data_IF_674914495291
#
_entry.id   IF_674914495291
#
_cell.length_a   1.000
_cell.length_b   1.000
_cell.length_c   1.000
_cell.angle_alpha   90.00
_cell.angle_beta   90.00
_cell.angle_gamma   90.00
#
_symmetry.space_group_name_H-M   'P 1'
#
loop_
_entity.id
_entity.type
_entity.pdbx_description
1 polymer ?
#
# COMPACT_ATOMS: atom_id res chain seq x y z
N UNK A 1 -19.04 4.57 2.08
CA UNK A 1 -17.86 3.27 2.22
C UNK A 1 -16.59 4.61 2.53
N UNK A 2 -15.86 4.06 3.33
CA UNK A 2 -14.51 4.60 4.30
C UNK A 2 -13.65 4.23 3.66
N UNK A 3 -12.55 5.18 2.91
CA UNK A 3 -11.74 4.71 2.26
C UNK A 3 -11.66 3.98 0.94
N UNK A 4 -13.01 3.94 0.35
CA UNK A 4 -12.56 3.59 -0.72
C UNK A 4 -11.75 2.83 -1.81
N UNK A 5 -10.60 4.32 -2.40
CA UNK A 5 -9.91 4.53 -2.98
C UNK A 5 -8.60 3.40 -2.31
N UNK A 6 -8.24 3.77 -1.38
CA UNK A 6 -6.91 3.16 -0.84
C UNK A 6 -7.30 1.93 -0.43
N UNK A 7 -8.13 1.53 0.22
CA UNK A 7 -8.87 -0.13 0.02
C UNK A 7 -8.86 -0.74 -1.00
N UNK A 8 -9.48 -0.06 -2.15
CA UNK A 8 -9.34 -1.07 -3.39
C UNK A 8 -7.98 -0.66 -3.85
N UNK A 9 -7.13 -0.07 -3.66
CA UNK A 9 -5.40 -0.48 -4.09
C UNK A 9 -4.72 -1.47 -3.37
N UNK A 10 -5.05 -1.83 -2.07
CA UNK A 10 -4.95 -3.15 -1.21
C UNK A 10 -5.10 -4.10 -2.22
N UNK A 11 -6.56 -4.34 -2.50
CA UNK A 11 -6.99 -5.20 -3.07
C UNK A 11 -6.52 -5.60 -4.71
N UNK A 12 -6.20 -4.77 -5.38
CA UNK A 12 -5.65 -4.33 -6.69
C UNK A 12 -3.70 -5.77 -6.47
N UNK A 13 -3.63 -5.01 -5.36
CA UNK A 13 -1.79 -5.50 -5.02
C UNK A 13 -2.13 -6.59 -4.54
N UNK A 14 -3.44 -7.50 -3.89
CA UNK A 14 -3.67 -8.46 -3.39
C UNK A 14 -4.03 -9.32 -4.48
N UNK A 15 -4.35 -8.74 -5.61
CA UNK A 15 -4.58 -9.61 -6.99
C UNK A 15 -3.93 -9.84 -7.75
N UNK A 16 -3.20 -9.04 -8.20
CA UNK A 16 -1.40 -8.97 -8.95
C UNK A 16 -0.86 -9.94 -8.33
N UNK A 17 -0.44 -9.72 -6.69
CA UNK A 17 0.24 -9.99 -6.40
C UNK A 17 -0.13 -12.06 -6.17
N UNK A 18 -1.39 -12.43 -6.19
CA UNK A 18 -1.62 -14.12 -6.14
C UNK A 18 -1.71 -13.83 -7.85
N UNK A 19 -1.97 -13.40 -9.01
CA UNK A 19 -1.86 -13.56 -10.23
C UNK A 19 -0.35 -13.96 -10.33
N UNK A 20 0.66 -13.66 -9.81
CA UNK A 20 2.16 -13.39 -9.92
C UNK A 20 2.98 -14.57 -8.69
N UNK A 21 2.08 -14.95 -7.93
CA UNK A 21 2.21 -16.46 -6.97
C UNK A 21 3.02 -15.35 -5.76
N UNK A 22 2.58 -14.35 -5.49
CA UNK A 22 3.09 -13.51 -3.92
C UNK A 22 2.05 -13.45 -3.41
N UNK A 23 1.77 -14.35 -2.54
CA UNK A 23 0.63 -14.06 -1.23
C UNK A 23 0.90 -13.16 -0.49
N UNK A 24 2.08 -13.19 0.27
CA UNK A 24 2.66 -11.81 0.93
C UNK A 24 3.08 -10.73 0.25
N UNK A 25 2.65 -9.66 0.53
CA UNK A 25 2.82 -7.99 -0.23
C UNK A 25 2.48 -7.10 0.70
N UNK A 26 3.03 -6.09 0.40
CA UNK A 26 3.28 -5.23 0.92
C UNK A 26 2.38 -4.13 0.01
N UNK A 27 1.01 -3.65 0.01
CA UNK A 27 1.03 -2.23 -0.69
C UNK A 27 1.08 -1.06 -0.69
N UNK A 28 1.54 -0.22 -1.56
CA UNK A 28 2.24 0.90 -1.16
C UNK A 28 1.83 1.97 -2.45
N UNK A 29 0.72 2.93 -1.91
CA UNK A 29 0.10 4.20 -2.55
C UNK A 29 0.87 5.69 -2.39
N UNK A 30 1.25 6.07 -3.52
CA UNK A 30 1.67 7.40 -3.44
C UNK A 30 1.22 8.38 -4.64
N UNK A 31 -0.05 8.63 -4.05
CA UNK A 31 -0.40 10.08 -4.96
C UNK A 31 0.40 11.53 -4.74
N UNK A 32 -0.41 12.51 -4.85
CA UNK A 32 0.30 13.99 -4.17
C UNK A 32 0.61 14.44 -3.37
N UNK A 33 -0.89 14.38 -2.48
CA UNK A 33 -0.57 14.30 -1.07
C UNK A 33 0.10 13.66 -0.28
N UNK A 34 -0.45 12.10 -0.07
CA UNK A 34 -0.17 11.25 0.80
C UNK A 34 0.31 9.99 0.18
N UNK A 35 0.75 9.33 0.54
CA UNK A 35 1.16 7.88 0.86
C UNK A 35 0.68 6.89 1.73
N UNK A 36 0.24 5.56 1.21
CA UNK A 36 -0.78 4.97 2.05
C UNK A 36 0.49 3.51 1.47
N UNK A 37 0.32 2.47 2.72
CA UNK A 37 0.74 1.11 2.77
C UNK A 37 -0.49 0.64 3.59
N UNK A 38 -0.39 -1.13 2.81
CA UNK A 38 -1.30 -1.89 3.45
C UNK A 38 -0.74 -3.55 3.74
N UNK A 39 -0.95 -3.93 4.27
CA UNK A 39 -0.46 -5.29 4.66
C UNK A 39 -1.51 -6.72 3.72
N UNK A 40 -1.10 -7.36 3.07
CA UNK A 40 -1.82 -8.69 2.42
C UNK A 40 -0.88 -9.98 2.44
N UNK A 41 -1.73 -10.90 3.17
CA UNK A 41 -1.06 -12.28 3.87
C UNK A 41 -1.81 -13.11 3.25
N UNK A 42 -1.17 -14.33 3.25
CA UNK A 42 -1.50 -15.39 2.55
C UNK A 42 -3.43 -15.13 1.40
N UNK A 43 -2.58 -13.80 0.52
CA UNK A 43 -3.28 -13.46 -0.50
C UNK A 43 -4.63 -12.56 -0.09
N UNK A 44 -4.69 -12.38 1.41
CA UNK A 44 -5.70 -11.38 1.74
C UNK A 44 -5.64 -10.31 2.54
N UNK A 45 -5.89 -9.27 2.27
CA UNK A 45 -5.74 -7.53 2.94
C UNK A 45 -6.03 -7.58 4.41
N UNK A 46 -5.04 -7.40 5.08
CA UNK A 46 -5.48 -7.32 6.39
C UNK A 46 -6.77 -6.47 6.98
N UNK A 47 -6.94 -6.37 8.09
CA UNK A 47 -8.59 -5.59 8.09
C UNK A 47 -8.46 -5.68 9.46
N UNK A 48 -8.83 -4.29 10.02
CA UNK A 48 -8.68 -3.82 11.40
C UNK A 48 -10.44 -3.25 11.82
N UNK A 49 -10.37 -3.00 12.97
CA UNK A 49 -11.77 -2.61 13.61
C UNK A 49 -12.09 -1.43 14.27
N UNK A 50 -10.27 -0.66 14.14
CA UNK A 50 -9.87 0.09 15.29
C UNK A 50 -9.84 1.24 14.08
N UNK A 51 -10.79 1.74 13.76
CA UNK A 51 -10.53 3.24 12.34
C UNK A 51 -11.29 4.65 12.86
N UNK A 52 -10.48 5.44 12.79
CA UNK A 52 -10.96 6.70 13.31
C UNK A 52 -11.03 7.63 12.23
N UNK A 53 -11.99 8.32 11.48
CA UNK A 53 -12.59 9.21 10.65
C UNK A 53 -12.17 10.35 11.49
N UNK A 54 -10.95 11.19 10.32
CA UNK A 54 -10.91 12.45 10.57
C UNK A 54 -9.59 12.46 11.46
N UNK A 55 -9.03 11.27 11.63
CA UNK A 55 -7.50 11.59 11.97
C UNK A 55 -6.62 12.06 11.16
N UNK A 56 -6.10 12.96 11.52
CA UNK A 56 -4.66 13.85 10.08
C UNK A 56 -3.68 12.65 10.04
N UNK A 57 -3.63 12.73 8.77
CA UNK A 57 -2.57 11.35 8.45
C UNK A 57 -1.34 11.83 9.37
N UNK A 58 -0.92 10.87 9.74
CA UNK A 58 0.26 11.08 11.29
C UNK A 58 2.31 10.78 10.33
N UNK A 59 2.31 12.23 10.76
CA UNK A 59 3.84 11.88 10.19
C UNK A 59 4.46 11.73 11.66
N UNK A 60 4.63 10.47 11.41
CA UNK A 60 6.07 10.14 13.22
C UNK A 60 5.56 8.96 13.90
N UNK A 61 6.72 8.31 14.38
CA UNK A 61 6.40 7.64 15.60
C UNK A 61 5.85 8.07 17.10
N UNK A 62 4.11 7.63 17.22
CA UNK A 62 3.56 8.00 18.23
C UNK A 62 2.55 8.99 17.84
N UNK A 63 2.05 9.13 17.00
CA UNK A 63 0.76 10.04 16.91
C UNK A 63 0.16 9.06 17.49
N UNK A 64 -0.86 10.07 18.16
CA UNK A 64 -1.77 9.49 19.10
C UNK A 64 -3.03 9.43 18.85
N UNK A 65 -3.84 7.53 18.79
CA UNK A 65 -5.06 7.39 18.35
C UNK A 65 -5.72 8.32 19.41
N UNK A 66 -6.66 8.43 18.73
CA UNK A 66 -7.63 9.64 19.61
C UNK A 66 -8.04 10.98 19.06
N UNK A 67 -7.45 11.14 17.83
CA UNK A 67 -7.69 12.92 17.14
C UNK A 67 -9.00 12.23 16.40
N UNK A 68 -9.95 11.64 16.00
CA UNK A 68 -11.30 11.25 15.21
C UNK A 68 -12.00 10.79 16.06
N UNK A 69 -12.46 10.82 15.01
CA UNK A 69 -14.27 9.61 15.20
C UNK A 69 -14.14 8.45 15.46
N UNK A 70 -14.20 7.07 16.18
CA UNK A 70 -13.88 6.27 16.28
C UNK A 70 -15.29 5.46 15.35
N UNK A 71 -14.95 4.57 14.48
CA UNK A 71 -16.29 3.74 14.30
C UNK A 71 -15.42 2.31 14.25
N UNK A 72 -16.43 1.61 14.47
CA UNK A 72 -16.51 -0.04 14.66
C UNK A 72 -17.10 -0.82 13.62
N UNK A 73 -16.72 -0.61 11.87
CA UNK A 73 -16.38 -1.56 11.38
C UNK A 73 -15.46 -1.75 10.64
N UNK A 74 -15.47 -2.85 10.28
CA UNK A 74 -14.11 -3.73 9.21
C UNK A 74 -13.66 -3.05 8.45
N UNK A 75 -12.28 -2.53 8.53
CA UNK A 75 -11.95 -1.82 7.26
C UNK A 75 -10.42 -2.51 6.61
N UNK A 76 -10.28 -1.97 5.83
CA UNK A 76 -8.95 -2.66 4.92
C UNK A 76 -7.90 -1.91 6.14
N UNK A 77 -6.70 -2.23 6.87
CA UNK A 77 -5.83 -1.56 7.69
C UNK A 77 -5.09 -1.15 6.97
N UNK A 78 -5.06 0.20 7.11
CA UNK A 78 -4.07 1.24 6.05
C UNK A 78 -3.33 1.80 7.26
N UNK A 79 -1.93 2.60 6.80
CA UNK A 79 -1.15 3.35 7.35
C UNK A 79 -1.62 4.65 6.22
N UNK A 80 -1.78 5.63 6.33
CA UNK A 80 -1.27 6.92 6.32
C UNK A 80 -0.68 8.13 6.43
N UNK A 81 0.35 8.29 5.61
CA UNK A 81 1.48 9.41 5.85
C UNK A 81 1.58 10.65 5.12
N UNK A 82 1.42 11.99 5.45
CA UNK A 82 1.42 13.39 4.37
C UNK A 82 2.86 13.07 3.84
N UNK A 83 2.85 12.36 2.85
CA UNK A 83 4.37 11.90 2.34
C UNK A 83 3.45 11.85 0.90
N UNK A 84 3.74 12.98 -0.25
CA UNK A 84 3.34 12.63 -1.75
C UNK A 84 4.12 13.40 -2.08
N UNK A 85 3.54 13.42 -3.80
CA UNK A 85 4.43 14.45 -4.33
C UNK A 85 4.90 15.99 -4.33
N UNK A 86 3.45 16.32 -3.81
CA UNK A 86 2.77 17.78 -3.43
C UNK A 86 3.25 18.04 -2.03
N UNK A 87 4.02 17.02 -1.17
CA UNK A 87 4.97 17.44 0.21
C UNK A 87 5.56 18.69 0.07
N UNK A 88 5.36 19.64 0.68
CA UNK A 88 6.09 20.93 0.67
C UNK A 88 7.14 21.20 2.02
N UNK A 89 8.88 21.06 1.13
CA UNK A 89 9.97 20.88 1.53
C UNK A 89 10.17 22.35 1.87
N UNK A 90 10.79 22.29 3.49
CA UNK A 90 10.93 23.58 4.20
C UNK A 90 12.06 23.64 4.80
N UNK A 91 12.99 24.51 5.36
CA UNK A 91 13.98 24.45 6.70
C UNK A 91 13.31 25.33 7.77
N UNK A 92 13.36 24.06 8.72
CA UNK A 92 12.98 24.48 10.49
C UNK A 92 14.15 25.70 11.11
N UNK A 93 13.62 26.29 12.23
CA UNK A 93 14.07 27.28 12.91
C UNK A 93 15.54 26.59 13.26
N UNK A 94 15.90 25.26 13.76
CA UNK A 94 17.04 24.81 13.43
C UNK A 94 17.91 24.64 12.45
N UNK A 95 17.57 24.70 11.54
CA UNK A 95 18.56 24.96 10.25
C UNK A 95 18.29 23.39 9.85
N UNK A 96 17.60 22.31 9.94
CA UNK A 96 17.06 21.27 9.90
C UNK A 96 16.10 21.05 8.75
N UNK A 97 16.70 21.01 7.29
CA UNK A 97 15.34 20.46 6.04
C UNK A 97 14.57 19.72 6.31
N UNK A 98 13.21 19.71 6.31
CA UNK A 98 12.07 18.74 6.51
C UNK A 98 10.98 18.73 5.37
N UNK A 99 10.78 17.56 5.12
CA UNK A 99 9.38 17.16 4.18
C UNK A 99 8.31 16.92 4.82
N UNK A 100 6.80 17.87 3.67
CA UNK A 100 5.48 17.56 4.68
C UNK A 100 5.40 17.95 5.80
N UNK A 101 4.42 18.10 7.33
CA UNK A 101 3.35 17.10 6.65
C UNK A 101 2.29 18.20 5.38
N UNK A 102 2.67 19.25 5.16
CA UNK A 102 2.00 20.32 4.24
C UNK A 102 2.24 20.10 3.24
N UNK A 103 0.55 19.89 2.12
CA UNK A 103 1.09 19.58 1.00
C UNK A 103 0.74 20.78 0.03
N UNK A 104 1.52 21.02 -0.82
CA UNK A 104 0.74 22.12 -2.17
C UNK A 104 -0.02 21.62 -2.72
N UNK A 105 -0.97 20.56 -2.72
CA UNK A 105 -2.44 19.74 -3.53
C UNK A 105 -2.12 19.68 -5.20
N UNK A 106 -3.07 19.87 -5.44
CA UNK A 106 -2.76 20.48 -6.98
C UNK A 106 -3.18 22.10 -7.17
N UNK A 107 -3.76 22.44 -6.60
CA UNK A 107 -3.72 24.11 -6.35
C UNK A 107 -3.48 24.99 -5.65
N UNK A 108 -2.59 25.90 -5.80
CA UNK A 108 -1.75 26.23 -6.91
C UNK A 108 -0.90 25.03 -7.01
N UNK A 109 -0.30 24.45 -6.01
CA UNK A 109 0.59 23.10 -6.73
C UNK A 109 2.03 22.79 -6.30
N UNK A 110 2.98 22.41 -7.11
CA UNK A 110 4.61 22.34 -7.08
C UNK A 110 4.82 23.84 -7.84
N UNK A 111 5.75 24.08 -7.54
CA UNK A 111 6.46 25.35 -8.07
C UNK A 111 6.54 25.52 -9.60
N UNK A 112 6.97 23.59 -10.17
CA UNK A 112 6.69 23.60 -11.55
C UNK A 112 5.71 23.37 -12.35
N UNK A 113 4.67 23.67 -11.65
CA UNK A 113 3.39 23.57 -12.24
C UNK A 113 3.42 24.44 -13.41
N UNK A 114 3.63 25.92 -12.73
CA UNK A 114 3.56 27.05 -13.47
C UNK A 114 2.37 27.89 -12.92
N UNK A 115 1.38 27.26 -11.56
CA UNK A 115 0.16 27.63 -11.18
C UNK A 115 0.44 28.49 -9.89
N UNK A 116 1.25 29.48 -9.77
CA UNK A 116 1.31 30.35 -8.75
C UNK A 116 2.38 29.19 -7.65
N UNK A 117 1.99 28.25 -7.07
CA UNK A 117 2.86 27.34 -6.52
C UNK A 117 4.36 27.88 -6.41
N UNK A 118 4.98 28.69 -5.54
CA UNK A 118 6.34 29.31 -5.40
C UNK A 118 7.08 28.14 -4.10
N UNK A 119 6.66 27.08 -3.10
CA UNK A 119 7.26 26.71 -2.28
C UNK A 119 7.61 25.06 -3.11
N UNK A 120 8.81 24.91 -2.64
CA UNK A 120 9.53 23.15 -2.99
C UNK A 120 9.13 22.04 -2.76
N UNK A 121 8.34 21.46 -3.68
CA UNK A 121 7.78 19.97 -3.16
C UNK A 121 8.89 18.61 -3.50
N UNK A 122 8.45 17.64 -3.52
CA UNK A 122 8.73 16.37 -3.93
C UNK A 122 9.15 15.99 -4.98
N UNK A 123 7.93 16.78 -5.84
CA UNK A 123 7.37 17.01 -7.29
C UNK A 123 9.04 17.61 -8.01
N UNK A 124 9.19 18.97 -7.16
CA UNK A 124 10.32 19.93 -8.05
C UNK A 124 11.88 19.38 -7.26
N UNK A 125 11.50 18.45 -6.59
CA UNK A 125 12.86 17.73 -6.62
C UNK A 125 13.32 16.31 -7.29
N UNK A 126 12.23 16.14 -7.97
CA UNK A 126 11.67 14.79 -8.93
C UNK A 126 12.46 15.46 -9.93
N UNK A 127 11.84 16.23 -10.35
CA UNK A 127 11.84 17.08 -11.80
C UNK A 127 13.40 17.70 -11.87
N UNK A 128 14.25 18.22 -10.67
CA UNK A 128 15.30 18.84 -10.44
C UNK A 128 16.29 17.74 -11.15
N UNK A 129 16.39 16.38 -10.14
CA UNK A 129 17.17 15.56 -10.21
C UNK A 129 17.23 15.10 -11.58
N UNK A 130 16.08 15.26 -12.60
CA UNK A 130 15.86 14.81 -14.03
C UNK A 130 15.29 13.70 -14.02
N UNK A 131 14.78 12.84 -13.11
CA UNK A 131 13.49 11.95 -13.13
C UNK A 131 12.55 11.86 -13.79
N UNK A 132 11.46 13.05 -13.68
CA UNK A 132 10.64 13.23 -14.38
C UNK A 132 10.57 13.92 -15.43
N UNK A 133 9.95 14.01 -16.39
CA UNK A 133 10.19 14.27 -18.11
C UNK A 133 9.65 15.47 -17.91
N UNK A 134 10.10 16.85 -18.26
CA UNK A 134 9.19 18.76 -18.09
C UNK A 134 8.02 18.78 -19.44
N UNK A 135 8.17 17.54 -20.33
CA UNK A 135 7.64 17.70 -21.51
C UNK A 135 6.55 16.65 -21.69
N UNK A 136 6.50 15.41 -20.85
CA UNK A 136 5.87 14.52 -20.55
C UNK A 136 5.09 14.26 -19.59
N UNK A 137 4.69 15.00 -18.49
CA UNK A 137 4.15 14.69 -17.22
C UNK A 137 2.13 14.35 -18.15
N UNK A 138 1.95 13.90 -17.29
CA UNK A 138 0.51 13.24 -17.40
C UNK A 138 0.36 13.08 -19.07
N UNK A 139 0.92 12.41 -19.79
CA UNK A 139 1.25 11.94 -21.44
C UNK A 139 1.40 13.42 -22.20
N UNK A 140 1.78 14.70 -21.57
CA UNK A 140 2.27 16.23 -21.98
C UNK A 140 1.25 17.27 -21.98
N UNK A 141 0.02 16.25 -21.28
CA UNK A 141 -0.55 17.58 -20.75
C UNK A 141 -0.07 18.81 -19.95
N UNK A 142 0.51 18.41 -19.15
CA UNK A 142 1.23 19.41 -18.06
C UNK A 142 2.67 19.69 -18.38
N UNK A 143 3.08 21.03 -19.15
CA UNK A 143 4.36 21.33 -19.00
C UNK A 143 4.88 21.65 -17.72
N UNK A 144 5.91 21.04 -17.60
CA UNK A 144 6.94 21.57 -16.05
C UNK A 144 7.87 22.33 -16.06
N UNK A 145 7.67 23.81 -15.24
CA UNK A 145 8.88 24.35 -15.26
C UNK A 145 10.27 24.25 -14.36
N UNK A 146 11.43 23.72 -15.13
CA UNK A 146 12.49 23.49 -14.20
C UNK A 146 12.91 24.36 -13.95
N UNK A 147 12.91 25.43 -14.47
CA UNK A 147 13.62 26.78 -13.92
C UNK A 147 12.90 27.41 -12.52
N UNK A 148 11.37 27.21 -12.34
CA UNK A 148 10.85 27.46 -10.88
C UNK A 148 11.38 26.62 -10.05
N UNK A 149 10.98 24.97 -10.36
CA UNK A 149 11.45 23.91 -9.20
C UNK A 149 13.02 25.08 -8.72
N UNK A 150 13.84 24.80 -9.66
CA UNK A 150 15.49 24.95 -8.81
C UNK A 150 15.08 26.06 -8.01
N UNK A 151 13.99 27.05 -9.11
CA UNK A 151 14.70 28.39 -8.00
C UNK A 151 14.03 28.15 -6.78
N UNK A 152 13.00 27.69 -6.73
CA UNK A 152 12.15 27.33 -5.44
C UNK A 152 13.04 26.44 -4.07
N UNK A 153 13.27 25.82 -4.50
CA UNK A 153 14.52 24.60 -3.73
C UNK A 153 15.67 25.74 -3.23
N UNK A 154 16.20 26.37 -4.45
CA UNK A 154 17.22 27.27 -4.00
C UNK A 154 16.77 27.95 -3.24
N UNK A 155 16.08 28.95 -3.14
CA UNK A 155 15.19 29.93 -2.06
C UNK A 155 14.95 29.49 -0.57
N UNK A 156 13.70 27.94 -0.69
CA UNK A 156 13.55 27.74 0.60
C UNK A 156 14.14 26.94 1.03
N UNK A 157 15.33 25.88 0.47
CA UNK A 157 16.05 24.95 0.91
C UNK A 157 17.60 25.10 0.96
N UNK A 158 17.94 25.00 -0.01
CA UNK A 158 19.62 25.02 -0.58
C UNK A 158 20.32 26.39 -0.08
N UNK A 159 19.75 27.72 -0.33
CA UNK A 159 20.36 28.71 0.38
C UNK A 159 20.17 29.03 1.97
N UNK A 160 19.12 28.53 2.04
CA UNK A 160 19.10 28.25 4.17
C UNK A 160 20.31 27.88 4.34
N UNK A 161 20.64 26.73 3.77
CA UNK A 161 21.66 25.94 4.10
C UNK A 161 23.10 25.57 3.82
N UNK A 162 22.96 26.62 3.22
CA UNK A 162 24.21 26.91 2.18
C UNK A 162 24.93 25.37 1.40
N UNK A 163 23.84 24.88 0.65
CA UNK A 163 24.00 23.81 0.16
C UNK A 163 23.92 24.24 -1.67
N UNK A 164 24.41 22.78 -2.12
CA UNK A 164 23.90 22.91 -3.85
C UNK A 164 22.47 22.82 -3.82
N UNK A 165 21.57 23.47 -4.85
CA UNK A 165 20.24 23.05 -5.04
C UNK A 165 20.01 21.69 -5.28
N UNK A 166 21.33 20.97 -6.25
CA UNK A 166 20.58 19.45 -6.15
C UNK A 166 21.05 18.69 -5.33
N UNK A 167 21.92 19.14 -4.41
CA UNK A 167 22.41 18.26 -3.14
C UNK A 167 21.10 18.49 -2.17
N UNK A 168 20.18 20.00 -2.41
CA UNK A 168 18.80 19.63 -1.36
C UNK A 168 17.97 19.21 -1.98
N UNK A 169 18.01 19.51 -3.28
CA UNK A 169 16.88 18.54 -4.23
C UNK A 169 16.94 16.76 -4.14
N UNK A 170 18.36 16.03 -3.71
CA UNK A 170 18.53 14.85 -3.15
C UNK A 170 17.96 14.53 -1.77
N UNK A 171 18.52 15.40 -0.93
CA UNK A 171 17.82 15.27 0.49
C UNK A 171 16.82 15.47 0.44
N UNK A 172 15.51 16.36 -0.16
CA UNK A 172 14.21 16.37 -0.56
C UNK A 172 13.55 14.83 -0.26
N UNK A 173 13.98 14.16 -1.21
CA UNK A 173 14.11 13.07 -1.50
C UNK A 173 14.22 11.79 -0.84
N UNK A 174 14.69 11.97 -0.43
CA UNK A 174 15.85 10.94 0.48
C UNK A 174 15.01 10.97 2.11
N UNK A 175 14.43 12.05 2.72
CA UNK A 175 13.92 12.48 3.72
C UNK A 175 12.23 11.96 3.55
N UNK A 176 11.88 12.65 2.27
CA UNK A 176 10.32 11.71 1.85
C UNK A 176 10.42 10.32 2.06
N UNK A 177 11.39 9.63 1.06
CA UNK A 177 12.00 8.14 1.50
C UNK A 177 11.85 7.74 3.07
N UNK A 178 12.97 8.03 3.25
CA UNK A 178 12.56 7.65 4.79
C UNK A 178 11.49 7.93 5.75
N UNK A 179 10.31 8.56 5.12
CA UNK A 179 9.13 8.96 5.78
C UNK A 179 8.29 7.34 5.69
N UNK A 180 8.46 7.50 3.84
CA UNK A 180 7.80 6.38 3.47
C UNK A 180 8.08 4.74 4.19
N UNK A 181 9.55 4.92 4.28
CA UNK A 181 10.28 3.51 4.97
C UNK A 181 9.46 3.60 6.53
N UNK A 182 9.22 3.97 6.88
CA UNK A 182 8.56 4.57 8.23
C UNK A 182 7.10 3.51 8.16
N UNK A 183 6.33 4.35 7.41
CA UNK A 183 5.10 3.97 7.05
C UNK A 183 4.95 2.02 6.41
N UNK A 184 5.83 1.97 5.88
CA UNK A 184 6.00 0.38 5.81
C UNK A 184 6.56 -0.65 6.84
N UNK A 185 7.42 0.39 7.75
CA UNK A 185 7.64 -0.93 8.87
C UNK A 185 6.40 -1.04 9.98
N UNK A 186 5.16 0.76 9.97
CA UNK A 186 4.42 0.38 10.83
C UNK A 186 3.27 -0.69 10.49
N UNK A 187 3.15 -1.15 9.23
CA UNK A 187 2.47 -2.27 8.35
C UNK A 187 3.43 -3.57 8.81
N UNK A 188 4.07 -3.69 8.94
CA UNK A 188 4.88 -4.85 8.92
C UNK A 188 6.01 -4.42 9.76
N UNK A 189 7.07 -4.67 10.31
CA UNK A 189 7.91 -5.09 11.41
C UNK A 189 7.27 -4.51 12.77
N UNK A 190 6.49 -3.30 12.95
CA UNK A 190 5.52 -3.03 14.23
C UNK A 190 4.74 -4.58 14.58
N UNK A 191 3.84 -4.70 13.61
CA UNK A 191 3.24 -6.27 13.58
C UNK A 191 4.03 -7.36 13.46
N UNK A 192 5.15 -7.50 14.04
CA UNK A 192 5.79 -8.58 14.36
C UNK A 192 6.32 -9.20 12.55
N UNK A 193 5.69 -8.91 11.42
CA UNK A 193 6.63 -9.33 9.72
C UNK A 193 7.85 -8.91 9.71
N UNK A 194 8.06 -9.65 9.22
CA UNK A 194 9.80 -9.28 8.22
C UNK A 194 9.25 -8.96 6.78
N UNK A 195 9.84 -7.65 6.68
CA UNK A 195 9.96 -6.99 5.37
C UNK A 195 10.58 -8.12 4.11
N UNK A 196 11.49 -8.81 4.99
CA UNK A 196 12.27 -9.64 3.49
C UNK A 196 11.09 -10.89 3.00
N UNK A 197 10.09 -11.17 3.37
CA UNK A 197 9.32 -11.86 3.43
C UNK A 197 8.42 -11.40 2.09
N UNK A 198 8.33 -10.55 1.56
CA UNK A 198 6.93 -9.78 1.24
C UNK A 198 7.77 -9.19 -0.23
N UNK A 199 6.42 -9.19 -1.39
CA UNK A 199 6.79 -8.36 -2.03
C UNK A 199 6.32 -7.06 -2.04
N UNK A 200 7.01 -6.05 -2.52
CA UNK A 200 6.62 -4.29 -2.39
C UNK A 200 5.70 -4.25 -4.22
N UNK A 201 4.36 -4.05 -3.69
CA UNK A 201 3.56 -3.51 -5.17
C UNK A 201 3.35 -2.01 -4.75
N UNK A 202 4.10 -1.51 -5.89
CA UNK A 202 4.16 0.29 -5.97
C UNK A 202 3.30 0.57 -6.91
N UNK A 203 2.31 1.70 -6.33
CA UNK A 203 1.36 2.30 -7.86
C UNK A 203 1.35 3.69 -6.83
N UNK A 204 0.14 4.47 -7.40
CA UNK A 204 -0.24 5.88 -7.56
C UNK A 204 0.79 6.65 -8.35
N UNK A 205 0.78 8.11 -9.05
CA UNK A 205 0.96 9.12 -9.92
C UNK A 205 2.82 8.74 -9.19
N UNK A 206 2.75 8.71 -8.18
CA UNK A 206 4.41 9.26 -7.72
C UNK A 206 5.16 7.77 -7.29
N UNK A 207 3.92 6.82 -6.41
CA UNK A 207 4.67 5.92 -6.08
C UNK A 207 5.88 4.83 -7.24
N UNK A 208 6.23 4.55 -8.12
CA UNK A 208 6.85 4.15 -8.67
C UNK A 208 8.17 5.11 -9.23
N UNK A 209 8.43 5.86 -8.81
CA UNK A 209 9.53 7.08 -8.77
C UNK A 209 10.29 6.80 -7.37
N UNK A 210 9.90 6.08 -6.53
CA UNK A 210 10.23 5.94 -5.35
C UNK A 210 10.62 4.64 -5.25
N UNK A 211 9.68 3.24 -5.82
CA UNK A 211 9.38 1.64 -5.94
C UNK A 211 10.81 1.27 -5.08
N UNK A 212 12.21 1.50 -6.50
CA UNK A 212 12.85 0.81 -5.80
C UNK A 212 13.96 1.25 -4.79
N UNK A 213 14.06 2.73 -3.99
CA UNK A 213 14.85 2.89 -3.30
C UNK A 213 14.01 2.48 -1.96
N UNK A 214 12.65 2.36 -1.96
CA UNK A 214 12.02 2.12 -0.73
C UNK A 214 12.08 0.33 -0.60
N UNK A 215 12.58 -0.61 -1.78
CA UNK A 215 12.83 -1.95 -0.92
C UNK A 215 13.96 -2.01 -1.23
N UNK A 216 15.18 -1.53 -1.55
CA UNK A 216 15.78 -1.16 -1.25
C UNK A 216 16.45 -0.75 0.67
N UNK A 217 15.92 0.70 0.94
CA UNK A 217 15.49 0.57 2.47
C UNK A 217 15.36 -0.21 3.48
N UNK A 218 13.96 -1.27 2.59
CA UNK A 218 13.41 -1.90 3.88
C UNK A 218 14.19 -3.75 3.88
N UNK A 219 15.09 -3.64 2.75
CA UNK A 219 15.43 -5.12 2.33
C UNK A 219 14.22 -6.29 1.56
N UNK A 220 13.74 -5.37 1.11
CA UNK A 220 12.69 -6.05 0.21
C UNK A 220 13.11 -6.51 -1.05
N UNK A 221 12.92 -8.18 -0.95
CA UNK A 221 13.67 -8.35 -2.40
C UNK A 221 13.30 -7.79 -3.53
N UNK A 222 11.88 -7.81 -3.97
CA UNK A 222 11.16 -7.42 -5.38
C UNK A 222 10.36 -6.07 -4.97
N UNK A 223 10.20 -5.68 -6.06
CA UNK A 223 9.42 -4.51 -6.06
C UNK A 223 8.39 -4.49 -7.38
N UNK A 224 7.03 -4.41 -6.95
CA UNK A 224 6.56 -4.93 -8.12
C UNK A 224 5.28 -3.24 -9.16
N UNK A 225 5.66 -3.00 -9.84
CA UNK A 225 5.01 -1.87 -11.05
C UNK A 225 4.02 -2.33 -11.33
N UNK A 226 2.72 -2.32 -11.25
CA UNK A 226 1.41 -2.92 -12.11
C UNK A 226 1.67 -1.91 -13.14
N UNK A 227 0.25 -2.14 -14.32
CA UNK A 227 0.24 -1.31 -15.46
C UNK A 227 -0.72 -0.49 -14.89
N UNK A 228 -0.29 0.83 -15.65
CA UNK A 228 -1.04 1.78 -15.52
C UNK A 228 -1.32 1.83 -13.72
N UNK A 229 -0.48 2.35 -13.40
CA UNK A 229 -0.07 2.06 -11.37
C UNK A 229 -1.01 3.55 -11.33
N UNK A 230 -1.04 4.56 -11.46
CA UNK A 230 -1.87 6.12 -11.13
C UNK A 230 -3.40 5.70 -11.38
N UNK A 231 -3.51 4.43 -12.11
CA UNK A 231 -5.26 3.89 -11.73
C UNK A 231 -5.42 2.74 -11.44
N UNK A 232 -4.14 1.83 -10.58
CA UNK A 232 -4.57 0.96 -10.05
C UNK A 232 -5.72 0.72 -8.77
N UNK A 233 -5.59 1.67 -8.37
CA UNK A 233 -7.15 1.49 -7.36
C UNK A 233 -8.59 1.94 -7.66
N UNK A 234 -8.91 2.14 -9.19
CA UNK A 234 -9.57 1.78 -10.10
C UNK A 234 -10.18 0.06 -10.25
N UNK A 235 -8.94 -0.53 -10.55
CA UNK A 235 -8.71 -1.80 -10.94
C UNK A 235 -9.13 -2.75 -9.82
N UNK A 236 -8.68 -2.58 -8.59
CA UNK A 236 -9.09 -3.18 -7.42
C UNK A 236 -10.12 -2.86 -7.15
N UNK A 237 -11.16 -1.95 -7.43
CA UNK A 237 -13.01 -1.80 -7.44
C UNK A 237 -13.05 -3.04 -8.33
N UNK A 238 -12.61 -3.72 -9.45
CA UNK A 238 -13.45 -3.97 -10.62
C UNK A 238 -12.92 -5.47 -10.14
N UNK A 239 -12.00 -5.80 -9.28
CA UNK A 239 -12.00 -7.53 -8.69
C UNK A 239 -12.50 -7.19 -7.30
N UNK A 240 -12.75 -6.59 -6.87
CA UNK A 240 -14.14 -6.41 -5.16
C UNK A 240 -14.74 -7.17 -5.20
N UNK A 241 -15.14 -8.89 -4.46
CA UNK A 241 -16.16 -9.48 -4.51
C UNK A 241 -16.77 -8.37 -3.35
N UNK A 242 -18.48 -8.85 -3.62
CA UNK A 242 -19.34 -8.24 -2.74
C UNK A 242 -19.43 -8.36 -1.17
N UNK A 243 -19.53 -8.02 -0.10
CA UNK A 243 -18.90 -8.69 1.13
C UNK A 243 -20.11 -7.66 1.69
N UNK A 244 -20.43 -8.47 2.86
CA UNK A 244 -21.67 -8.39 4.04
C UNK A 244 -21.28 -8.75 5.14
N UNK A 245 -20.90 -7.46 6.27
CA UNK A 245 -20.55 -8.28 7.38
C UNK A 245 -21.61 -8.15 8.87
N UNK A 246 -21.80 -9.32 9.19
CA UNK A 246 -22.61 -9.36 10.18
C UNK A 246 -21.93 -9.56 11.56
N UNK A 247 -23.06 -9.16 13.00
CA UNK A 247 -22.31 -9.70 14.37
C UNK A 247 -23.71 -9.27 15.10
N UNK A 248 -23.35 -9.99 15.81
CA UNK A 248 -24.50 -10.78 17.49
C UNK A 248 -24.00 -11.12 18.58
N UNK A 249 -24.29 -9.55 19.49
CA UNK A 249 -23.29 -10.23 20.66
C UNK A 249 -23.78 -10.88 21.68
N UNK A 250 -22.95 -11.59 21.92
CA UNK A 250 -23.43 -13.26 23.25
C UNK A 250 -22.91 -12.99 24.27
N UNK A 251 -21.76 -12.86 24.56
CA UNK A 251 -20.85 -11.88 26.22
C UNK A 251 -21.38 -13.60 26.47
N UNK A 252 -21.01 -14.62 26.26
CA UNK A 252 -21.14 -15.93 27.66
C UNK A 252 -19.71 -16.57 27.62
N UNK A 253 -19.51 -17.27 29.17
CA UNK A 253 -18.11 -18.00 29.18
C UNK A 253 -18.48 -19.15 28.05
N UNK A 254 -16.99 -19.43 27.97
CA UNK A 254 -16.74 -20.83 27.02
C UNK A 254 -17.26 -21.92 27.74
N UNK A 255 -16.86 -21.86 29.14
CA UNK A 255 -17.41 -23.61 29.66
C UNK A 255 -19.17 -23.45 29.41
N UNK A 256 -19.51 -22.63 29.30
CA UNK A 256 -21.22 -22.60 29.40
C UNK A 256 -22.09 -22.44 27.57
N UNK A 257 -20.92 -21.83 26.67
CA UNK A 257 -21.59 -22.20 25.71
C UNK A 257 -22.22 -23.02 25.56
N UNK A 258 -23.66 -23.17 24.97
CA UNK A 258 -24.48 -23.90 23.83
C UNK A 258 -23.92 -23.83 22.25
N UNK A 259 -23.49 -24.83 22.15
CA UNK A 259 -23.12 -25.19 20.36
C UNK A 259 -24.51 -25.15 19.62
N UNK A 260 -25.43 -25.29 19.99
CA UNK A 260 -26.15 -25.81 19.27
C UNK A 260 -27.51 -24.01 19.20
N UNK A 261 -26.98 -23.27 20.07
CA UNK A 261 -27.37 -21.98 20.04
C UNK A 261 -26.54 -21.08 19.60
N UNK A 262 -25.07 -21.39 19.50
CA UNK A 262 -24.35 -20.48 18.74
C UNK A 262 -24.49 -21.20 16.92
N UNK A 263 -24.60 -22.08 16.81
CA UNK A 263 -25.40 -22.52 14.92
C UNK A 263 -26.64 -21.93 14.87
N UNK A 264 -27.63 -21.69 15.14
CA UNK A 264 -29.00 -21.10 15.77
C UNK A 264 -28.20 -19.57 15.29
N UNK A 265 -27.67 -19.25 15.61
CA UNK A 265 -27.24 -17.64 15.52
C UNK A 265 -26.67 -17.84 13.74
N UNK A 266 -25.61 -18.74 13.93
CA UNK A 266 -24.40 -18.63 12.40
C UNK A 266 -25.94 -18.45 11.66
N UNK A 267 -26.78 -19.71 11.73
CA UNK A 267 -28.08 -20.01 10.05
C UNK A 267 -28.70 -18.74 10.35
N UNK A 268 -29.49 -18.13 11.33
CA UNK A 268 -29.72 -16.59 10.88
C UNK A 268 -29.21 -15.87 10.23
N UNK A 269 -27.91 -15.47 10.27
CA UNK A 269 -27.02 -14.34 9.76
C UNK A 269 -26.53 -14.96 8.34
N UNK A 270 -25.69 -16.43 8.28
CA UNK A 270 -26.34 -17.08 6.90
C UNK A 270 -27.55 -16.77 6.15
N UNK A 271 -28.41 -17.03 6.54
CA UNK A 271 -29.73 -16.79 5.59
C UNK A 271 -30.23 -15.30 5.47
N UNK A 272 -30.08 -14.18 6.33
CA UNK A 272 -29.95 -12.68 6.22
C UNK A 272 -29.03 -12.56 4.95
N UNK A 273 -27.22 -12.67 5.36
CA UNK A 273 -26.54 -13.15 4.08
C UNK A 273 -26.92 -13.27 2.46
N UNK A 274 -27.10 -14.39 2.74
CA UNK A 274 -27.82 -14.94 1.36
C UNK A 274 -29.21 -14.12 0.89
N UNK A 275 -29.62 -13.64 1.72
CA UNK A 275 -30.90 -12.78 0.83
C UNK A 275 -30.14 -11.67 0.34
N UNK A 276 -29.72 -10.93 1.28
CA UNK A 276 -28.74 -9.79 0.42
C UNK A 276 -27.95 -9.88 -0.75
N UNK A 277 -27.49 -11.03 -0.77
CA UNK A 277 -26.74 -11.32 -1.93
C UNK A 277 -27.38 -11.48 -2.82
N UNK A 278 -28.55 -12.34 -2.58
CA UNK A 278 -29.62 -12.66 -4.16
C UNK A 278 -29.94 -11.52 -4.18
N UNK A 279 -30.59 -10.33 -3.69
CA UNK A 279 -31.40 -9.38 -3.69
C UNK A 279 -29.97 -8.24 -5.22
N UNK A 280 -28.51 -8.86 -4.88
CA UNK A 280 -27.33 -8.32 -6.04
C UNK A 280 -27.54 -9.06 -6.86
N UNK A 281 -28.41 -9.64 -7.22
CA UNK A 281 -28.22 -10.85 -8.11
C UNK A 281 -26.79 -11.91 -8.16
N UNK A 282 -26.31 -12.40 -7.42
CA UNK A 282 -26.05 -13.54 -7.67
C UNK A 282 -26.75 -14.80 -7.18
N UNK A 283 -25.89 -15.62 -8.02
CA UNK A 283 -26.66 -17.03 -7.28
C UNK A 283 -25.54 -17.91 -6.59
N UNK A 284 -26.54 -18.86 -5.95
CA UNK A 284 -25.99 -19.67 -4.44
C UNK A 284 -24.78 -20.01 -4.86
N UNK A 285 -24.28 -20.71 -6.27
CA UNK A 285 -23.02 -20.90 -6.29
C UNK A 285 -21.94 -19.86 -5.98
N UNK A 286 -22.06 -18.71 -6.19
CA UNK A 286 -21.19 -17.44 -6.33
C UNK A 286 -21.22 -16.88 -4.84
N UNK A 287 -21.82 -17.48 -3.77
CA UNK A 287 -21.80 -16.82 -2.20
C UNK A 287 -20.97 -18.14 -1.79
N UNK A 288 -20.39 -17.28 -0.60
CA UNK A 288 -19.56 -17.99 0.34
C UNK A 288 -19.78 -17.50 1.64
N UNK A 289 -19.81 -18.30 2.70
CA UNK A 289 -20.24 -17.75 4.18
C UNK A 289 -18.92 -17.96 5.15
N UNK A 290 -18.01 -16.97 5.71
CA UNK A 290 -16.75 -17.01 6.77
C UNK A 290 -17.83 -16.76 7.78
N UNK A 291 -17.13 -17.61 8.96
CA UNK A 291 -17.65 -17.72 9.96
C UNK A 291 -16.45 -17.22 11.27
N UNK A 292 -16.70 -16.51 12.18
CA UNK A 292 -15.67 -16.24 13.43
C UNK A 292 -16.09 -15.77 14.21
N UNK A 293 -15.40 -15.73 15.58
CA UNK A 293 -15.72 -15.24 16.81
C UNK A 293 -14.75 -14.18 17.13
N UNK A 294 -15.02 -13.42 17.45
CA UNK A 294 -14.53 -12.64 18.92
C UNK A 294 -14.93 -13.08 20.48
N UNK A 295 -13.49 -13.36 20.64
CA UNK A 295 -13.03 -13.61 22.42
C UNK A 295 -12.24 -12.60 22.80
N UNK A 296 -12.11 -13.28 24.40
CA UNK A 296 -11.46 -12.75 25.40
C UNK A 296 -10.95 -13.30 27.10
N UNK A 297 -9.97 -12.94 27.14
CA UNK A 297 -10.25 -13.51 28.64
C UNK A 297 -10.88 -12.62 29.33
N UNK A 298 -11.49 -13.02 30.26
CA UNK A 298 -12.73 -12.29 31.41
C UNK A 298 -11.83 -11.13 31.61
N UNK A 299 -12.38 -10.13 31.75
CA UNK A 299 -11.73 -8.80 32.39
C UNK A 299 -11.07 -8.23 31.93
N UNK A 300 -10.88 -8.63 30.54
CA UNK A 300 -9.95 -7.59 29.16
C UNK A 300 -10.80 -6.55 28.62
N UNK A 301 -10.24 -5.88 27.94
CA UNK A 301 -11.40 -4.84 27.18
C UNK A 301 -10.62 -4.86 25.86
N UNK A 302 -10.16 -5.62 25.39
CA UNK A 302 -9.79 -6.07 24.38
C UNK A 302 -10.13 -7.89 23.69
N UNK A 303 -10.90 -8.04 22.46
CA UNK A 303 -10.94 -9.19 22.03
C UNK A 303 -10.15 -9.41 20.61
N UNK A 304 -9.97 -11.10 20.54
CA UNK A 304 -9.23 -11.38 19.96
C UNK A 304 -10.28 -12.02 18.64
N UNK A 305 -10.01 -11.81 17.15
CA UNK A 305 -11.19 -12.32 16.26
C UNK A 305 -10.74 -13.19 15.76
N UNK A 306 -11.24 -14.28 15.64
CA UNK A 306 -10.76 -16.03 15.16
C UNK A 306 -11.59 -16.41 13.98
N UNK A 307 -10.96 -16.80 13.20
CA UNK A 307 -11.80 -17.74 11.40
C UNK A 307 -12.22 -19.14 12.71
N UNK A 308 -13.27 -19.70 11.83
CA UNK A 308 -13.99 -20.77 12.25
C UNK A 308 -14.43 -21.50 11.61
N UNK A 309 -14.11 -22.88 11.59
CA UNK A 309 -14.43 -23.85 10.17
C UNK A 309 -15.71 -23.53 9.50
N UNK A 310 -15.87 -24.06 8.62
CA UNK A 310 -17.23 -23.99 8.56
C UNK A 310 -18.95 -25.00 8.85
N UNK A 311 -17.93 -26.21 9.11
CA UNK A 311 -18.81 -27.02 10.11
C UNK A 311 -19.80 -26.65 10.98
N UNK A 312 -20.61 -27.84 11.20
CA UNK A 312 -21.12 -27.28 12.30
C UNK A 312 -20.30 -27.30 13.79
N UNK A 313 -20.73 -26.98 14.71
CA UNK A 313 -20.40 -26.66 16.14
C UNK A 313 -20.51 -27.74 16.97
N UNK A 314 -19.85 -28.46 17.69
CA UNK A 314 -20.04 -29.19 18.47
C UNK A 314 -18.50 -28.95 19.57
N UNK A 315 -18.37 -30.05 21.07
CA UNK A 315 -18.06 -29.42 22.30
C UNK A 315 -16.39 -29.86 21.47
N UNK A 316 -16.58 -30.68 20.59
CA UNK A 316 -14.75 -31.02 20.26
C UNK A 316 -14.39 -29.91 19.52
N UNK A 317 -15.21 -28.74 18.84
CA UNK A 317 -14.98 -27.60 17.91
C UNK A 317 -14.50 -26.66 19.18
N UNK A 318 -15.44 -26.28 20.06
CA UNK A 318 -15.37 -25.24 20.71
C UNK A 318 -14.11 -25.51 22.14
N UNK A 319 -13.28 -26.65 22.45
CA UNK A 319 -12.32 -26.63 22.50
C UNK A 319 -11.20 -26.37 21.68
N UNK A 320 -11.33 -27.11 20.96
CA UNK A 320 -9.74 -26.21 19.34
C UNK A 320 -10.10 -25.07 19.28
N UNK A 321 -11.58 -24.42 19.33
CA UNK A 321 -11.39 -22.73 19.08
C UNK A 321 -10.22 -22.33 20.21
N UNK A 322 -11.02 -22.69 21.76
CA UNK A 322 -10.31 -22.48 22.83
C UNK A 322 -9.05 -22.16 22.83
N UNK A 323 -8.06 -23.70 22.41
CA UNK A 323 -6.98 -23.67 22.09
C UNK A 323 -6.12 -22.62 21.14
N UNK A 324 -6.94 -22.42 19.90
CA UNK A 324 -6.83 -21.59 19.01
C UNK A 324 -6.94 -20.29 19.59
N UNK A 325 -7.37 -19.08 20.20
CA UNK A 325 -7.39 -18.33 20.91
C UNK A 325 -6.51 -18.34 21.79
N UNK A 326 -6.16 -19.14 22.60
CA UNK A 326 -5.03 -19.24 23.42
C UNK A 326 -2.80 -18.68 22.60
N UNK A 327 -3.02 -19.80 21.60
CA UNK A 327 -2.15 -19.51 20.70
C UNK A 327 -2.07 -18.10 19.54
N UNK A 328 -2.84 -17.82 19.24
CA UNK A 328 -3.31 -16.54 18.31
C UNK A 328 -3.00 -14.94 19.51
N UNK A 329 -3.42 -15.40 20.81
CA UNK A 329 -3.17 -14.66 21.92
C UNK A 329 -1.81 -14.64 22.59
N UNK A 330 -1.00 -15.63 22.34
CA UNK A 330 0.10 -15.54 22.96
C UNK A 330 0.94 -14.70 21.22
N UNK A 331 0.82 -15.04 20.42
CA UNK A 331 1.58 -14.27 19.43
C UNK A 331 1.06 -12.74 18.62
N UNK A 332 -0.06 -12.66 19.36
CA UNK A 332 -0.38 -11.10 19.49
C UNK A 332 0.13 -10.21 20.13
N UNK A 333 0.04 -10.57 21.80
CA UNK A 333 0.47 -9.95 22.70
C UNK A 333 1.55 -10.20 23.42
N UNK A 334 2.03 -11.29 23.20
CA UNK A 334 3.28 -12.26 23.39
C UNK A 334 3.55 -12.76 24.82
N UNK A 335 1.74 -12.83 25.59
CA UNK A 335 1.62 -13.90 26.17
C UNK A 335 0.11 -15.20 26.06
N UNK A 336 -0.30 -15.96 26.99
CA UNK A 336 -1.52 -16.50 26.96
C UNK A 336 -1.80 -16.74 28.77
N UNK A 337 -2.55 -16.96 29.17
CA UNK A 337 -3.20 -17.63 29.82
C UNK A 337 -4.03 -18.62 30.16
N UNK A 338 -3.48 -20.32 29.54
CA UNK A 338 -4.88 -21.44 29.73
C UNK A 338 -5.46 -21.36 31.00
N UNK A 339 -5.38 -21.23 32.06
CA UNK A 339 -5.65 -20.81 33.39
C UNK A 339 -7.05 -20.02 33.38
N UNK A 340 -7.11 -18.96 33.00
CA UNK A 340 -7.57 -17.64 32.60
C UNK A 340 -9.08 -18.15 31.81
N UNK A 341 -10.64 -17.77 32.95
CA UNK A 341 -11.62 -17.93 31.59
C UNK A 341 -12.12 -17.46 30.56
N UNK A 342 -12.00 -17.89 29.63
CA UNK A 342 -12.33 -17.13 28.12
C UNK A 342 -13.94 -17.21 28.25
N UNK A 343 -13.80 -15.79 27.57
CA UNK A 343 -15.69 -15.42 27.04
C UNK A 343 -15.78 -14.82 25.48
N UNK A 344 -17.01 -15.47 24.88
CA UNK A 344 -17.22 -15.28 23.59
C UNK A 344 -18.03 -13.79 23.73
N UNK A 345 -17.78 -12.85 22.68
CA UNK A 345 -18.03 -11.77 22.79
C UNK A 345 -19.04 -11.46 21.69
N UNK A 346 -18.59 -11.72 20.91
CA UNK A 346 -19.11 -11.70 19.25
C UNK A 346 -19.35 -13.18 18.52
N UNK A 347 -20.47 -13.12 18.04
CA UNK A 347 -20.47 -14.16 16.22
C UNK A 347 -20.41 -13.32 15.44
N UNK A 348 -19.61 -13.41 14.19
CA UNK A 348 -19.30 -12.76 13.44
C UNK A 348 -19.37 -13.88 12.09
N UNK A 349 -20.52 -13.19 10.66
CA UNK A 349 -20.47 -14.35 9.44
C UNK A 349 -20.05 -12.48 8.72
N UNK A 350 -19.50 -13.22 7.55
CA UNK A 350 -19.01 -12.49 6.82
C UNK A 350 -19.29 -13.25 5.36
N UNK A 351 -20.28 -13.08 4.81
CA UNK A 351 -21.18 -13.03 3.58
C UNK A 351 -20.48 -12.83 2.20
N UNK A 352 -20.12 -13.50 1.43
CA UNK A 352 -19.21 -13.21 0.38
C UNK A 352 -19.92 -13.38 -0.73
N UNK A 353 -19.76 -12.90 -1.97
CA UNK A 353 -20.46 -12.54 -3.31
C UNK A 353 -19.21 -12.45 -4.39
N UNK A 354 -18.80 -13.80 -4.98
CA UNK A 354 -17.85 -13.64 -5.66
C UNK A 354 -18.38 -12.95 -7.06
N UNK A 355 -17.77 -12.30 -7.61
CA UNK A 355 -18.10 -11.44 -8.84
C UNK A 355 -16.91 -12.01 -10.15
N UNK A 356 -17.56 -11.96 -11.26
CA UNK A 356 -16.78 -12.05 -12.48
C UNK A 356 -15.83 -11.15 -12.62
N UNK A 357 -14.40 -11.40 -12.50
CA UNK A 357 -13.26 -10.58 -12.31
C UNK A 357 -12.57 -10.48 -13.73
N UNK A 358 -12.38 -9.36 -14.30
CA UNK A 358 -11.87 -9.08 -15.38
C UNK A 358 -10.43 -10.40 -15.62
N UNK A 359 -10.21 -10.11 -16.84
CA UNK A 359 -8.66 -11.41 -17.26
C UNK A 359 -7.78 -10.67 -17.16
N UNK A 360 -6.55 -10.33 -16.84
CA UNK A 360 -5.26 -9.50 -17.66
C UNK A 360 -5.10 -9.88 -18.44
N UNK A 361 -4.89 -9.02 -19.35
CA UNK A 361 -4.93 -9.36 -20.79
C UNK A 361 -3.29 -9.43 -20.97
N UNK A 362 -2.57 -10.64 -21.48
CA UNK A 362 -1.47 -10.63 -21.80
C UNK A 362 -1.13 -9.90 -23.07
N UNK A 363 0.56 -8.74 -22.99
CA UNK A 363 0.69 -8.00 -23.71
C UNK A 363 1.92 -9.03 -24.90
N UNK A 364 2.25 -8.67 -25.80
CA UNK A 364 2.92 -8.82 -27.13
C UNK A 364 4.68 -9.51 -26.21
N UNK A 365 5.24 -10.33 -26.72
CA UNK A 365 6.44 -10.50 -26.05
C UNK A 365 7.44 -10.08 -26.57
N UNK A 366 8.24 -9.49 -25.94
CA UNK A 366 9.29 -8.71 -26.61
C UNK A 366 10.19 -8.99 -27.67
N UNK A 367 10.02 -8.37 -28.61
CA UNK A 367 11.46 -9.18 -29.99
C UNK A 367 12.42 -8.03 -29.60
N UNK A 368 13.70 -8.69 -29.34
CA UNK A 368 14.63 -8.17 -29.09
C UNK A 368 15.09 -7.69 -27.68
N UNK A 369 16.11 -6.79 -28.15
CA UNK A 369 16.51 -5.50 -26.99
C UNK A 369 16.07 -4.71 -26.30
N UNK A 370 14.93 -4.21 -25.04
CA UNK A 370 14.85 -2.83 -24.82
C UNK A 370 15.36 -1.60 -25.58
N UNK A 371 14.77 -0.97 -26.39
CA UNK A 371 15.55 0.40 -26.70
C UNK A 371 14.63 1.61 -26.29
N UNK A 372 16.16 2.02 -25.73
CA UNK A 372 15.59 3.77 -24.93
C UNK A 372 14.69 4.72 -26.39
N UNK A 373 13.97 5.26 -25.79
CA UNK A 373 13.48 6.36 -26.60
C UNK A 373 14.18 7.68 -26.91
N UNK A 374 14.61 7.87 -26.21
CA UNK A 374 16.13 9.21 -25.61
C UNK A 374 16.96 8.72 -24.33
N UNK A 375 17.87 9.59 -24.74
CA UNK A 375 18.80 10.05 -22.93
C UNK A 375 18.44 11.01 -22.11
N UNK A 376 18.60 11.42 -21.15
CA UNK A 376 18.90 12.12 -19.98
C UNK A 376 19.42 12.46 -19.07
N UNK A 377 20.25 13.27 -18.44
CA UNK A 377 20.92 13.70 -17.28
C UNK A 377 19.86 13.12 -15.89
N UNK A 378 20.40 12.26 -15.37
CA UNK A 378 19.21 11.74 -13.95
C UNK A 378 21.00 11.87 -12.92
N UNK A 379 19.86 12.37 -12.30
CA UNK A 379 21.01 12.45 -10.69
C UNK A 379 20.67 11.17 -10.13
N UNK A 380 21.84 10.52 -9.65
CA UNK A 380 21.42 9.15 -8.62
C UNK A 380 23.01 9.34 -7.45
N UNK A 381 22.66 9.62 -6.68
CA UNK A 381 23.21 9.43 -5.22
C UNK A 381 24.33 8.36 -5.15
N UNK A 382 24.63 7.18 -5.64
CA UNK A 382 25.08 5.64 -6.09
C UNK A 382 25.88 6.33 -6.91
N UNK A 383 25.78 6.89 -7.93
CA UNK A 383 27.16 7.63 -8.86
C UNK A 383 27.50 9.12 -8.94
N UNK A 384 27.09 9.48 -7.31
CA UNK A 384 27.70 11.32 -7.01
C UNK A 384 27.44 12.19 -8.23
N UNK A 385 26.45 11.71 -8.46
CA UNK A 385 26.52 12.91 -9.46
C UNK A 385 25.52 12.76 -10.75
N UNK A 386 25.29 13.29 -12.00
CA UNK A 386 24.23 13.20 -13.32
C UNK A 386 24.80 11.88 -13.70
N UNK A 387 23.69 10.66 -14.58
CA UNK A 387 24.63 9.93 -15.55
C UNK A 387 23.58 10.42 -16.51
N UNK A 388 24.32 10.03 -18.07
CA UNK A 388 23.51 9.98 -18.97
C UNK A 388 22.50 8.38 -18.99
N UNK A 389 21.34 8.64 -18.72
CA UNK A 389 20.16 7.82 -18.53
C UNK A 389 19.67 7.29 -19.55
N UNK A 390 19.13 5.98 -19.71
CA UNK A 390 18.15 5.68 -20.89
C UNK A 390 16.81 6.33 -20.35
N UNK A 391 16.41 6.59 -21.11
CA UNK A 391 14.41 6.75 -21.00
C UNK A 391 13.92 5.77 -21.76
N UNK A 392 13.30 4.48 -21.11
CA UNK A 392 12.44 3.89 -22.17
C UNK A 392 10.71 4.27 -21.87
N UNK A 393 10.00 4.01 -23.25
CA UNK A 393 8.57 3.99 -23.07
C UNK A 393 7.77 2.88 -22.92
N UNK A 394 6.69 2.86 -21.44
CA UNK A 394 6.49 1.41 -21.04
C UNK A 394 5.55 1.01 -22.08
N UNK A 395 4.79 1.51 -22.69
CA UNK A 395 4.13 0.92 -23.78
C UNK A 395 4.74 0.04 -25.02
N UNK A 396 5.92 0.29 -25.02
CA UNK A 396 7.06 -0.11 -26.59
C UNK A 396 7.71 -1.50 -25.85
N UNK A 397 7.45 -2.05 -24.17
CA UNK A 397 8.15 -2.97 -24.05
C UNK A 397 6.79 -3.99 -23.89
N UNK A 398 7.79 -4.94 -24.49
CA UNK A 398 7.02 -6.37 -24.40
C UNK A 398 7.51 -7.42 -23.26
N UNK A 399 6.76 -8.12 -23.26
CA UNK A 399 6.69 -9.24 -21.83
C UNK A 399 8.35 -9.84 -22.13
N UNK A 400 8.90 -10.56 -21.00
CA UNK A 400 10.57 -10.58 -20.87
C UNK A 400 11.18 -9.32 -21.32
N UNK A 401 10.91 -8.04 -21.82
CA UNK A 401 11.96 -7.03 -22.31
C UNK A 401 12.61 -7.07 -20.97
N UNK A 402 13.61 -6.84 -20.59
CA UNK A 402 14.96 -6.17 -19.52
C UNK A 402 15.45 -5.27 -19.75
N UNK A 403 15.22 -4.30 -18.39
CA UNK A 403 16.06 -2.85 -18.49
C UNK A 403 16.95 -2.71 -17.43
N UNK A 404 18.16 -2.68 -17.39
CA UNK A 404 18.97 -2.68 -16.59
C UNK A 404 19.24 -0.76 -16.01
N UNK A 405 19.16 -0.68 -14.74
CA UNK A 405 19.76 0.96 -14.20
C UNK A 405 21.00 0.67 -14.44
N UNK A 406 21.02 1.67 -14.28
CA UNK A 406 20.50 3.07 -14.45
C UNK A 406 19.44 3.74 -15.39
N UNK A 407 17.95 3.88 -15.16
CA UNK A 407 16.94 3.50 -16.02
C UNK A 407 15.99 4.57 -15.73
N UNK A 408 15.49 5.12 -16.80
CA UNK A 408 14.05 5.62 -16.56
C UNK A 408 12.90 4.72 -17.53
N UNK A 409 12.05 4.51 -17.12
CA UNK A 409 10.71 4.26 -17.51
C UNK A 409 9.65 4.93 -17.66
N UNK A 410 8.90 5.66 -18.56
CA UNK A 410 8.06 6.69 -18.44
C UNK A 410 6.45 5.65 -19.13
N UNK A 411 5.57 5.97 -18.26
CA UNK A 411 4.41 5.96 -18.80
C UNK A 411 3.51 7.21 -18.31
N UNK A 412 1.82 7.40 -19.15
CA UNK A 412 1.37 8.54 -19.71
C UNK A 412 0.73 9.38 -17.93
N UNK A 413 0.67 8.35 -16.95
CA UNK A 413 0.38 8.83 -15.00
C UNK A 413 1.01 8.67 -14.81
N UNK A 414 2.35 7.70 -14.60
CA UNK A 414 3.23 7.63 -13.28
C UNK A 414 5.34 7.54 -14.43
N UNK A 415 6.30 7.77 -14.03
CA UNK A 415 7.33 7.72 -14.42
C UNK A 415 8.46 6.48 -13.43
N UNK A 416 8.98 4.74 -13.47
CA UNK A 416 9.78 4.34 -12.95
C UNK A 416 11.17 4.84 -12.94
N UNK A 417 11.60 4.57 -11.59
CA UNK A 417 12.95 4.80 -11.95
C UNK A 417 13.94 3.34 -11.42
N UNK A 418 14.53 3.08 -11.87
CA UNK A 418 15.40 1.95 -11.89
C UNK A 418 16.58 1.94 -11.89
N UNK A 419 17.20 2.30 -10.13
CA UNK A 419 18.52 2.55 -9.60
C UNK A 419 19.58 1.81 -10.00
N UNK A 420 20.77 2.59 -10.09
CA UNK A 420 22.49 1.69 -10.44
C UNK A 420 21.86 -0.04 -9.67
N UNK A 421 22.60 -1.26 -9.72
CA UNK A 421 22.90 -2.30 -9.13
C UNK A 421 21.25 -2.98 -9.35
N UNK A 422 20.30 -2.65 -9.91
CA UNK A 422 18.65 -2.61 -9.92
C UNK A 422 18.56 -3.06 -11.52
N UNK A 423 17.22 -4.14 -11.64
CA UNK A 423 16.92 -4.17 -13.21
C UNK A 423 15.18 -4.45 -13.41
N UNK A 424 14.58 -4.04 -14.00
CA UNK A 424 13.33 -4.50 -13.98
C UNK A 424 13.24 -5.60 -15.28
N UNK A 425 12.32 -6.54 -15.23
CA UNK A 425 11.81 -7.60 -16.05
C UNK A 425 10.33 -7.32 -16.11
N UNK A 426 9.77 -7.11 -17.29
CA UNK A 426 8.08 -6.89 -18.34
C UNK A 426 7.83 -8.11 -17.85
N UNK A 427 7.16 -8.17 -16.99
CA UNK A 427 6.13 -9.58 -16.88
C UNK A 427 4.60 -9.55 -17.93
N UNK A 428 3.94 -10.95 -18.20
CA UNK A 428 3.56 -11.10 -19.63
C UNK A 428 2.06 -9.94 -19.52
N UNK A 429 1.68 -9.19 -18.31
CA UNK A 429 0.69 -8.56 -18.02
C UNK A 429 1.00 -7.16 -18.11
N UNK A 430 2.08 -7.14 -18.70
CA UNK A 430 2.82 -5.50 -18.68
C UNK A 430 3.22 -5.19 -17.23
N UNK A 431 2.94 -5.51 -16.34
CA UNK A 431 3.96 -5.53 -14.96
C UNK A 431 5.17 -5.29 -15.35
N UNK A 432 5.52 -4.51 -14.20
CA UNK A 432 7.29 -4.55 -13.87
C UNK A 432 7.80 -5.06 -12.98
N UNK A 433 8.67 -5.98 -12.95
CA UNK A 433 9.21 -6.82 -11.27
C UNK A 433 10.80 -6.05 -11.47
N UNK A 434 10.66 -5.47 -10.37
CA UNK A 434 11.76 -4.83 -10.18
C UNK A 434 13.21 -5.70 -9.01
N UNK A 435 14.34 -6.14 -9.15
CA UNK A 435 15.17 -6.71 -8.74
C UNK A 435 16.51 -6.37 -8.47
N UNK A 436 17.13 -6.56 -7.54
CA UNK A 436 19.18 -6.05 -7.75
C UNK A 436 19.46 -7.34 -8.91
N UNK A 437 20.39 -6.50 -9.65
CA UNK A 437 20.88 -7.11 -10.39
C UNK A 437 21.95 -8.11 -10.11
N UNK A 438 21.92 -10.03 -10.58
CA UNK A 438 22.60 -10.72 -9.96
C UNK A 438 23.89 -10.35 -10.40
N UNK A 439 25.38 -10.33 -10.14
CA UNK A 439 26.38 -10.57 -10.44
C UNK A 439 26.87 -11.72 -10.37
N UNK A 440 26.98 -12.42 -11.69
CA UNK A 440 27.26 -13.55 -12.25
C UNK A 440 28.87 -13.54 -11.74
N UNK A 441 29.12 -14.49 -10.92
CA UNK A 441 30.66 -14.92 -10.44
C UNK A 441 31.33 -15.42 -11.82
#
# INVERSE_FOLDING_TARGET
MVESGPAAGVIAAAHLGQALGYDQVISFDMGGTTAKAGLVQGGEPSITKDFEVGAKAQSGVGASRGAGYPIRTPVIDLVEIGAGGGSIAWVDPGGILRVGPESAGADPGPACYGRGGTRPTVTDANLLLGRLNPEYFLGGEIGLDVAAARKAIEEHCASPLAMDPVAAANGIVEIANAAMVNALRLVSVQRGYDPRDFALVAFGGAGPAHANRLAAMTQIPVAIIPPSPGTASAMGLLVTDLKHDYATTVIERMDRVDPDALERIFNELQVRGREALAREGLTEEAMSFRRQADLRYVGQSHELTLSLAADALDQGQMQQILEQFHREHDRAYGFSAPGEEVELVNLRLAAVGEIAKPKMASIAQAEGEAVAKNMRPVYFAESEGYVECPVYDRYALGAGAVVVGPAIVEEIDSTTTIHPGYQTRIGEFGHMVLTVVEVKD
#
